data_IF_734618466818
#
_entry.id   IF_734618466818
#
_cell.length_a   1.000
_cell.length_b   1.000
_cell.length_c   1.000
_cell.angle_alpha   90.00
_cell.angle_beta   90.00
_cell.angle_gamma   90.00
#
_symmetry.space_group_name_H-M   'P 1'
#
loop_
_entity.id
_entity.type
_entity.pdbx_description
1 polymer ?
#
# COMPACT_ATOMS: atom_id res chain seq x y z
N UNK A 1 20.43 -6.26 0.63
CA UNK A 1 19.18 -6.38 0.26
C UNK A 1 18.72 -5.12 0.00
N UNK A 2 17.57 -4.64 -1.14
CA UNK A 2 17.39 -3.54 -2.18
C UNK A 2 16.32 -2.98 -1.33
N UNK A 3 16.03 -1.87 -1.52
CA UNK A 3 15.52 -0.71 -1.22
C UNK A 3 14.40 -0.47 -2.23
N UNK A 4 12.72 -0.46 -1.84
CA UNK A 4 11.78 -0.43 -2.96
C UNK A 4 11.57 1.04 -3.32
N UNK A 5 11.43 0.93 -4.21
CA UNK A 5 10.86 2.71 -4.79
C UNK A 5 9.73 3.60 -3.99
N UNK A 6 9.85 4.84 -4.07
CA UNK A 6 9.16 5.45 -2.89
C UNK A 6 7.66 5.40 -3.89
N UNK A 7 7.29 4.79 -5.07
CA UNK A 7 5.61 4.65 -5.50
C UNK A 7 5.57 3.15 -5.88
N UNK A 8 6.60 2.16 -5.00
CA UNK A 8 6.52 1.04 -4.78
C UNK A 8 6.00 0.96 -3.16
N UNK A 9 6.63 1.78 -2.55
CA UNK A 9 6.06 1.84 -0.92
C UNK A 9 4.77 2.02 -0.83
N UNK A 10 4.39 3.33 -1.63
CA UNK A 10 3.00 4.15 -1.69
C UNK A 10 1.94 2.88 -2.16
N UNK A 11 2.27 2.30 -3.00
CA UNK A 11 1.46 1.25 -3.58
C UNK A 11 1.50 0.56 -2.62
N UNK A 12 2.24 -0.46 -1.75
CA UNK A 12 2.36 -1.06 -0.55
C UNK A 12 1.46 -0.69 0.14
N UNK A 13 1.88 0.49 0.67
CA UNK A 13 1.40 0.86 2.33
C UNK A 13 -0.21 1.10 1.93
N UNK A 14 -0.67 1.74 0.96
CA UNK A 14 -1.78 2.74 0.63
C UNK A 14 -2.98 1.64 0.17
N UNK A 15 -2.66 0.96 -1.16
CA UNK A 15 -2.78 0.49 -2.03
C UNK A 15 -2.66 0.79 -3.27
N UNK A 16 -3.47 0.39 -4.60
CA UNK A 16 -3.08 1.08 -5.76
C UNK A 16 -2.81 -0.01 -7.19
N UNK A 17 -2.71 0.43 -8.13
CA UNK A 17 -2.28 -0.54 -9.21
C UNK A 17 -0.11 -0.43 -9.31
N UNK A 18 0.03 -1.68 -9.23
CA UNK A 18 1.30 -1.75 -9.72
C UNK A 18 1.39 -2.98 -10.80
N UNK A 19 2.32 -2.05 -11.76
CA UNK A 19 2.61 -3.01 -13.00
C UNK A 19 0.92 -3.78 -13.70
N UNK A 20 0.42 -3.42 -13.59
CA UNK A 20 -1.12 -3.65 -13.96
C UNK A 20 -1.90 -4.42 -13.12
N UNK A 21 -1.50 -4.47 -11.94
CA UNK A 21 -2.61 -5.45 -11.00
C UNK A 21 -2.36 -4.62 -9.25
N UNK A 22 -3.53 -4.94 -8.92
CA UNK A 22 -4.33 -4.46 -8.19
C UNK A 22 -3.38 -4.71 -6.64
N UNK A 23 -3.16 -3.89 -5.98
CA UNK A 23 -2.68 -4.07 -4.54
C UNK A 23 -3.02 -3.65 -3.83
N UNK A 24 -3.80 -4.10 -2.55
CA UNK A 24 -5.13 -3.87 -1.94
C UNK A 24 -4.68 -2.47 -0.62
N UNK A 25 -3.06 -2.54 -0.31
CA UNK A 25 -2.72 -1.59 0.41
C UNK A 25 -2.91 -2.21 2.08
N UNK A 26 -2.64 -1.60 3.38
CA UNK A 26 -3.39 -1.76 4.27
C UNK A 26 -4.55 -1.52 4.38
N UNK A 27 -5.18 -2.09 5.43
CA UNK A 27 -7.12 -2.04 5.94
C UNK A 27 -6.92 -0.33 6.54
N UNK A 28 -5.93 -0.11 7.49
CA UNK A 28 -5.95 0.69 7.87
C UNK A 28 -6.36 2.34 6.96
N UNK A 29 -5.69 2.47 5.64
CA UNK A 29 -5.74 3.14 4.69
C UNK A 29 -7.32 3.26 3.81
N UNK A 30 -8.10 2.03 4.12
CA UNK A 30 -9.16 2.09 4.03
C UNK A 30 -10.33 2.86 5.26
N UNK A 31 -9.92 3.06 6.12
CA UNK A 31 -10.43 4.29 7.32
C UNK A 31 -10.88 5.81 7.00
N UNK A 32 -12.07 6.23 7.01
CA UNK A 32 -11.62 7.55 6.62
C UNK A 32 -11.14 8.08 7.67
N UNK A 33 -11.28 7.66 8.93
CA UNK A 33 -10.40 8.01 10.10
C UNK A 33 -8.78 8.38 10.11
N UNK A 34 -8.26 7.80 9.07
CA UNK A 34 -6.87 7.86 8.71
C UNK A 34 -6.58 9.15 8.26
N UNK A 35 -7.92 9.92 7.33
CA UNK A 35 -7.49 11.48 6.93
C UNK A 35 -7.39 12.48 7.57
N UNK A 36 -8.03 12.29 8.76
CA UNK A 36 -8.85 13.34 9.57
C UNK A 36 -8.13 14.93 9.69
N UNK A 37 -6.37 14.01 9.77
CA UNK A 37 -5.66 15.23 9.70
C UNK A 37 -3.98 14.95 9.06
N UNK A 38 -2.97 15.42 9.00
CA UNK A 38 -2.52 14.79 8.31
C UNK A 38 -1.36 14.21 9.37
N UNK A 39 -1.21 14.47 10.60
CA UNK A 39 -0.34 13.61 11.83
C UNK A 39 -1.02 12.41 11.75
N UNK A 40 -2.14 12.23 11.90
CA UNK A 40 -2.78 11.15 11.94
C UNK A 40 -2.47 10.04 11.10
N UNK A 41 -2.24 10.41 9.41
CA UNK A 41 -1.84 9.37 8.26
C UNK A 41 -0.40 9.64 8.11
N UNK A 42 0.00 10.15 8.66
CA UNK A 42 1.83 10.02 8.84
C UNK A 42 2.02 9.10 10.03
N UNK A 43 1.11 9.04 11.27
CA UNK A 43 1.97 8.13 12.07
C UNK A 43 1.58 6.83 11.67
N UNK A 44 0.42 6.71 11.06
CA UNK A 44 -0.07 5.65 10.37
C UNK A 44 0.62 4.76 9.58
N UNK A 45 1.52 5.78 8.63
CA UNK A 45 2.04 5.46 7.58
C UNK A 45 3.64 4.80 7.96
N UNK A 46 4.02 5.30 8.85
CA UNK A 46 5.68 5.10 10.12
C UNK A 46 5.26 4.22 10.55
N UNK A 47 3.97 3.70 10.87
CA UNK A 47 4.42 2.54 11.96
C UNK A 47 3.95 1.46 11.11
N UNK A 48 3.02 1.72 9.59
CA UNK A 48 3.47 0.07 9.11
C UNK A 48 4.52 0.02 8.22
N UNK A 49 5.47 0.90 7.99
CA UNK A 49 6.79 0.84 7.21
C UNK A 49 7.86 0.57 8.25
N UNK A 50 7.57 0.83 9.68
CA UNK A 50 8.15 0.34 11.27
C UNK A 50 7.56 -1.30 11.06
N UNK A 51 6.72 -1.67 11.28
CA UNK A 51 6.12 -2.92 11.93
C UNK A 51 6.25 -4.55 10.45
N UNK A 52 5.53 -3.97 9.23
CA UNK A 52 6.04 -4.70 8.20
C UNK A 52 7.33 -3.92 7.24
N UNK A 53 8.26 -4.02 7.59
CA UNK A 53 8.84 -3.43 7.00
C UNK A 53 9.50 -4.09 5.41
N UNK A 54 9.30 -5.11 5.34
CA UNK A 54 9.76 -5.92 4.02
C UNK A 54 8.61 -6.19 2.88
N UNK A 55 8.87 -6.11 1.51
CA UNK A 55 7.94 -6.04 0.70
C UNK A 55 8.59 -7.87 -0.06
N UNK A 56 7.69 -9.11 -0.19
CA UNK A 56 8.39 -10.31 -1.20
C UNK A 56 7.70 -9.92 -2.22
N UNK A 57 8.24 -9.73 -3.20
CA UNK A 57 8.44 -9.11 -4.56
C UNK A 57 9.04 -10.72 -5.80
N UNK A 58 7.48 -10.78 -6.21
CA UNK A 58 7.93 -11.84 -7.41
C UNK A 58 8.51 -10.72 -8.74
N UNK A 59 9.99 -10.98 -9.29
CA UNK A 59 10.18 -10.31 -10.42
C UNK A 59 9.90 -10.94 -11.41
N UNK A 60 9.62 -12.23 -11.97
CA UNK A 60 9.15 -12.68 -13.04
C UNK A 60 7.50 -12.94 -12.99
N UNK A 61 6.58 -11.89 -12.56
CA UNK A 61 5.62 -11.18 -12.90
C UNK A 61 5.55 -9.98 -12.80
N UNK A 62 6.36 -9.58 -11.64
CA UNK A 62 6.88 -7.96 -11.65
C UNK A 62 5.83 -7.39 -10.29
N UNK A 63 5.50 -8.66 -9.70
CA UNK A 63 3.83 -8.54 -8.58
C UNK A 63 4.47 -8.26 -7.11
N UNK A 64 4.00 -7.62 -6.41
CA UNK A 64 4.42 -7.95 -4.78
C UNK A 64 3.05 -8.72 -3.98
N UNK A 65 4.17 -9.86 -3.70
CA UNK A 65 2.80 -10.69 -3.13
C UNK A 65 2.92 -10.48 -1.81
N UNK A 66 3.49 -9.83 -0.82
CA UNK A 66 3.22 -9.86 0.69
C UNK A 66 3.98 -8.40 1.17
N UNK A 67 3.89 -8.14 1.96
CA UNK A 67 4.36 -7.02 2.96
C UNK A 67 4.24 -7.81 4.02
N UNK A 68 5.45 -7.89 4.93
CA UNK A 68 5.56 -8.87 6.07
C UNK A 68 6.76 -8.18 7.27
N UNK A 69 6.40 -8.47 8.67
CA UNK A 69 7.56 -8.09 9.31
C UNK A 69 9.12 -8.98 9.01
N UNK A 70 9.03 -9.87 8.68
CA UNK A 70 10.50 -10.38 8.39
C UNK A 70 10.83 -10.73 6.75
N UNK A 71 11.89 -11.55 6.55
CA UNK A 71 12.69 -11.17 5.30
C UNK A 71 12.08 -12.89 4.73
N UNK A 72 11.63 -13.95 5.85
CA UNK A 72 10.97 -15.19 5.06
C UNK A 72 10.15 -15.49 5.27
N UNK A 73 9.50 -15.58 4.44
CA UNK A 73 7.74 -15.51 3.84
C UNK A 73 7.65 -17.35 3.82
N UNK A 74 6.54 -17.54 4.81
CA UNK A 74 6.26 -19.23 5.16
C UNK A 74 4.66 -19.22 4.60
N UNK A 75 4.55 -20.25 3.75
CA UNK A 75 3.10 -21.08 2.99
C UNK A 75 3.08 -22.21 3.98
N UNK A 76 1.90 -22.45 3.81
CA UNK A 76 0.84 -23.74 4.08
C UNK A 76 1.18 -24.54 2.62
N UNK A 77 1.74 -25.57 3.01
CA UNK A 77 2.14 -26.92 2.11
C UNK A 77 0.85 -27.35 1.33
N UNK A 78 0.99 -27.85 0.57
CA UNK A 78 -0.39 -28.79 0.17
C UNK A 78 -0.90 -29.94 1.27
N UNK A 79 -0.03 -30.62 2.45
CA UNK A 79 -0.71 -31.50 3.36
C UNK A 79 -0.33 -30.54 4.52
N UNK A 80 -0.54 -29.23 4.68
CA UNK A 80 -0.50 -28.27 6.03
C UNK A 80 0.48 -28.19 6.77
N UNK A 81 1.70 -28.47 5.84
CA UNK A 81 2.90 -28.44 6.34
C UNK A 81 3.35 -26.61 6.04
N UNK A 82 4.27 -26.01 6.99
CA UNK A 82 5.10 -24.83 7.01
C UNK A 82 6.21 -24.81 5.97
N UNK A 83 6.23 -24.35 5.01
CA UNK A 83 7.37 -24.65 3.96
C UNK A 83 8.06 -23.13 3.48
N UNK A 84 8.88 -22.87 3.33
CA UNK A 84 9.26 -21.48 2.90
C UNK A 84 9.15 -20.72 1.46
N UNK A 85 8.75 -20.17 0.99
CA UNK A 85 8.65 -20.08 -0.04
C UNK A 85 9.65 -19.03 -0.80
N UNK A 86 10.33 -19.92 -2.07
CA UNK A 86 11.65 -19.66 -2.84
C UNK A 86 11.59 -18.67 -3.78
N UNK A 87 12.47 -18.27 -4.38
CA UNK A 87 12.70 -17.55 -5.24
C UNK A 87 11.63 -16.30 -5.43
N UNK A 88 11.35 -15.63 -4.41
CA UNK A 88 10.66 -14.33 -4.35
C UNK A 88 12.11 -13.35 -3.78
N UNK A 89 12.11 -12.19 -4.86
CA UNK A 89 12.77 -10.94 -3.88
C UNK A 89 12.65 -10.11 -2.67
N UNK A 90 13.31 -9.93 -1.71
CA UNK A 90 12.80 -9.32 -0.50
C UNK A 90 13.24 -7.46 -0.54
N UNK A 91 12.32 -6.94 -0.70
CA UNK A 91 12.53 -5.58 -1.12
C UNK A 91 12.62 -4.27 0.85
N UNK A 92 13.00 -3.64 0.93
CA UNK A 92 12.90 -2.87 2.26
C UNK A 92 12.04 -1.85 1.79
N UNK A 93 10.63 -1.43 2.51
CA UNK A 93 10.47 -0.16 2.40
C UNK A 93 10.70 1.12 2.87
N UNK A 94 10.78 2.36 2.10
CA UNK A 94 11.68 2.80 2.19
C UNK A 94 10.19 4.44 3.11
N UNK A 95 10.72 5.14 3.88
CA UNK A 95 9.82 6.30 4.52
C UNK A 95 10.03 7.55 3.64
N UNK A 96 9.06 7.74 3.40
CA UNK A 96 9.05 8.94 1.74
C UNK A 96 9.17 10.15 2.78
N UNK A 97 9.85 10.78 2.24
CA UNK A 97 10.04 12.64 3.24
C UNK A 97 8.50 13.14 3.19
N UNK A 98 8.64 14.33 4.07
CA UNK A 98 7.49 14.94 4.45
C UNK A 98 6.60 15.56 3.52
N UNK A 99 7.34 16.18 2.55
CA UNK A 99 6.94 16.99 1.48
C UNK A 99 5.99 15.73 0.43
N UNK A 100 6.66 14.68 0.39
CA UNK A 100 6.19 13.31 -0.03
C UNK A 100 4.75 12.50 0.17
N UNK A 101 4.52 12.77 1.82
CA UNK A 101 3.57 12.08 2.30
C UNK A 101 2.34 13.48 2.30
N UNK A 102 2.97 14.66 2.55
CA UNK A 102 1.88 15.63 2.41
C UNK A 102 1.18 16.04 1.46
N UNK A 103 1.78 15.17 -0.02
CA UNK A 103 1.29 15.61 -0.96
C UNK A 103 0.33 14.40 -1.18
N UNK A 104 0.75 13.25 -0.67
CA UNK A 104 -0.19 11.82 -1.08
C UNK A 104 -0.88 12.03 0.22
N UNK A 105 -1.53 12.58 0.99
CA UNK A 105 -2.37 13.04 2.35
C UNK A 105 -3.34 13.74 1.38
N UNK A 106 -2.91 15.26 0.54
CA UNK A 106 -3.90 15.68 -0.20
C UNK A 106 -4.55 15.37 -1.05
N UNK A 107 -3.85 14.19 -2.08
CA UNK A 107 -4.46 13.61 -2.72
C UNK A 107 -5.70 12.76 -2.30
N UNK A 108 -5.25 11.91 -1.37
CA UNK A 108 -6.43 10.73 -1.15
C UNK A 108 -7.44 11.99 -0.15
N UNK A 109 -7.14 12.42 0.80
CA UNK A 109 -8.17 13.29 1.28
C UNK A 109 -9.18 14.08 0.47
N UNK A 110 -8.59 14.74 -0.47
CA UNK A 110 -9.44 15.00 -2.51
C UNK A 110 -10.43 14.12 -2.02
N UNK A 111 -9.78 12.72 -2.27
CA UNK A 111 -11.09 11.71 -2.82
C UNK A 111 -12.13 11.30 -1.31
N UNK A 112 -11.49 11.03 -0.38
CA UNK A 112 -12.63 11.01 0.49
C UNK A 112 -13.70 12.39 1.01
N UNK A 113 -13.03 13.66 1.08
CA UNK A 113 -13.65 15.00 1.08
C UNK A 113 -15.29 15.11 0.59
N UNK A 114 -14.61 14.53 -0.78
CA UNK A 114 -15.69 14.90 -1.92
C UNK A 114 -16.63 13.45 -2.35
N UNK A 115 -17.03 12.59 -0.80
CA UNK A 115 -17.74 12.06 -0.70
C UNK A 115 -19.27 12.75 -0.18
N UNK A 116 -20.62 12.62 -0.59
CA UNK A 116 -21.89 13.23 -0.24
C UNK A 116 -21.99 12.72 0.78
N UNK A 117 -22.06 12.91 1.61
CA UNK A 117 -22.83 11.81 3.07
C UNK A 117 -24.23 11.80 3.26
N UNK A 118 -24.55 10.68 2.34
CA UNK A 118 -25.77 10.21 1.99
C UNK A 118 -25.06 8.61 1.42
N UNK A 119 -25.37 7.90 2.95
CA UNK A 119 -25.46 6.55 3.31
C UNK A 119 -24.73 5.53 2.40
N UNK A 120 -24.54 6.06 1.08
CA UNK A 120 -23.71 4.95 0.21
C UNK A 120 -22.58 4.22 0.40
N UNK A 121 -22.40 3.33 0.62
CA UNK A 121 -20.77 2.27 0.48
C UNK A 121 -19.73 2.75 0.52
N UNK A 122 -18.59 3.10 1.56
CA UNK A 122 -17.65 3.76 2.01
C UNK A 122 -16.72 3.24 0.51
N UNK A 123 -16.07 4.18 -0.23
CA UNK A 123 -15.31 3.68 -1.80
C UNK A 123 -14.29 2.78 -1.08
N UNK A 124 -14.20 1.81 -1.93
CA UNK A 124 -12.68 1.09 -1.45
C UNK A 124 -11.93 1.67 -2.05
N UNK A 125 -10.89 1.25 -1.21
CA UNK A 125 -9.52 2.39 -2.01
C UNK A 125 -9.05 2.12 -3.03
N UNK A 126 -9.78 1.09 -3.81
CA UNK A 126 -9.43 0.98 -5.01
C UNK A 126 -10.50 1.80 -6.49
N UNK A 127 -11.70 2.45 -5.93
CA UNK A 127 -11.88 3.42 -6.40
C UNK A 127 -11.04 4.85 -6.39
N UNK A 128 -10.29 4.45 -5.36
CA UNK A 128 -9.55 6.17 -5.00
C UNK A 128 -8.46 6.52 -6.08
N UNK A 129 -7.87 5.08 -6.42
CA UNK A 129 -6.74 5.46 -6.89
C UNK A 129 -6.76 5.13 -8.19
N UNK A 130 -8.27 4.56 -8.76
CA UNK A 130 -8.25 4.38 -10.19
C UNK A 130 -9.00 5.71 -10.95
N UNK A 131 -9.67 6.69 -9.78
CA UNK A 131 -10.19 8.01 -10.80
C UNK A 131 -8.40 8.95 -10.30
N UNK A 132 -8.02 8.81 -10.08
CA UNK A 132 -6.41 10.01 -9.70
C UNK A 132 -5.85 9.46 -11.26
N UNK A 133 -5.73 7.90 -11.48
CA UNK A 133 -5.27 7.79 -12.77
C UNK A 133 -5.96 8.18 -13.85
N UNK A 134 -6.82 8.43 -14.06
CA UNK A 134 -7.64 8.80 -15.33
C UNK A 134 -7.59 10.50 -15.82
N UNK A 135 -7.23 11.28 -14.41
CA UNK A 135 -7.14 12.74 -15.03
C UNK A 135 -6.11 13.44 -15.05
N UNK A 136 -5.04 12.63 -15.65
CA UNK A 136 -3.43 13.02 -16.19
C UNK A 136 -3.16 12.48 -17.61
N UNK A 137 -4.42 11.78 -17.71
CA UNK A 137 -3.74 12.43 -20.15
C UNK A 137 -4.55 13.38 -20.41
N UNK A 138 -4.17 14.78 -20.29
CA UNK A 138 -4.80 15.46 -21.08
C UNK A 138 -3.55 16.80 -21.15
#
# INVERSE_FOLDING_TARGET
MDIASIDLTRVCVIGGDWNGRCVEGYNEFGDPETYRDFDTFERIFRTLVKECPYVHYDDEPGHVVRIHDDTVLMEYGRYGDEVVRKGLRVLKLEMPNYDTLLAWYGELKAVWGDSPGDGGESPSALQVVLTTTTLSNE
#
